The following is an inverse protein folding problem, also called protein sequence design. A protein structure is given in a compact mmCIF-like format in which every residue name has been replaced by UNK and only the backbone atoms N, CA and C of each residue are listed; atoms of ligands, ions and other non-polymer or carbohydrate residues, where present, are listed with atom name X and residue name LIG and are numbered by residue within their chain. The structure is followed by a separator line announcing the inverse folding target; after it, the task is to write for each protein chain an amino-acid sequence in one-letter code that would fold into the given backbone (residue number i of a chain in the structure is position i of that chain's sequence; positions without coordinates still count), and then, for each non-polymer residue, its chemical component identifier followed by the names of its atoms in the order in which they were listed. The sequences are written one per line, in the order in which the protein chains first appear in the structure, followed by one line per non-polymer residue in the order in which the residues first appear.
data_IF_189682887755
#
_entry.id   IF_189682887755
#
_cell.length_a   1.000
_cell.length_b   1.000
_cell.length_c   1.000
_cell.angle_alpha   90.00
_cell.angle_beta   90.00
_cell.angle_gamma   90.00
#
_symmetry.space_group_name_H-M   'P 1'
#
loop_
_entity.id
_entity.type
_entity.pdbx_description
1 polymer ?
#
# COMPACT_ATOMS: atom_id res chain seq x y z
N UNK A 1 18.79 1.29 37.14
CA UNK A 1 20.17 1.56 37.16
C UNK A 1 20.53 2.11 35.90
N UNK A 2 21.09 3.07 35.76
CA UNK A 2 22.17 3.77 34.49
C UNK A 2 23.27 2.84 33.86
N UNK A 3 23.27 2.59 32.87
CA UNK A 3 24.60 3.19 32.37
C UNK A 3 24.79 1.94 31.37
N UNK A 4 25.43 2.66 29.66
CA UNK A 4 26.07 3.26 29.27
C UNK A 4 26.15 3.38 27.57
N UNK A 5 26.13 4.30 27.53
CA UNK A 5 26.32 4.62 25.82
C UNK A 5 27.67 4.03 25.17
N UNK A 6 27.58 3.07 23.89
CA UNK A 6 28.79 3.15 23.46
C UNK A 6 28.44 3.72 21.66
N UNK A 7 29.26 4.40 21.62
CA UNK A 7 28.99 5.37 20.15
C UNK A 7 30.30 4.53 19.28
N UNK A 8 29.80 3.81 18.06
CA UNK A 8 31.06 3.66 17.51
C UNK A 8 30.87 4.39 16.35
N UNK A 9 31.97 4.79 15.88
CA UNK A 9 32.32 6.12 14.84
C UNK A 9 32.59 5.60 13.47
N UNK A 10 31.88 6.23 12.55
CA UNK A 10 32.04 6.34 10.36
C UNK A 10 33.39 6.07 10.76
N UNK A 11 33.65 5.93 9.51
CA UNK A 11 34.98 5.35 9.06
C UNK A 11 34.12 5.65 7.61
N UNK A 12 34.28 6.40 6.22
CA UNK A 12 34.38 6.54 5.25
C UNK A 12 35.16 6.05 4.92
N UNK A 13 35.02 5.27 3.00
CA UNK A 13 36.15 5.03 2.32
C UNK A 13 35.48 5.60 0.84
N UNK A 14 35.58 6.75 0.65
CA UNK A 14 35.72 7.17 -0.69
C UNK A 14 36.31 7.00 -1.61
N UNK A 15 36.45 6.49 -2.84
CA UNK A 15 36.91 6.14 -3.93
C UNK A 15 36.04 5.65 -5.32
N UNK A 16 35.76 6.97 -5.94
CA UNK A 16 36.39 7.69 -7.29
C UNK A 16 36.62 7.31 -8.79
N UNK A 17 35.82 8.77 -9.29
CA UNK A 17 36.45 8.74 -10.77
C UNK A 17 36.18 7.99 -11.84
N UNK A 18 35.77 7.76 -13.40
CA UNK A 18 35.46 8.43 -13.65
C UNK A 18 35.14 7.61 -15.29
N UNK A 19 34.22 8.32 -16.54
CA UNK A 19 34.58 8.20 -17.10
C UNK A 19 33.19 9.00 -18.48
N UNK A 20 33.66 9.80 -18.65
CA UNK A 20 32.76 11.07 -20.16
C UNK A 20 33.11 10.34 -21.34
N UNK A 21 31.41 9.89 -21.53
CA UNK A 21 31.48 9.19 -22.62
C UNK A 21 30.67 10.17 -23.51
N UNK A 22 31.52 11.18 -24.84
CA UNK A 22 30.92 11.90 -25.94
C UNK A 22 30.93 11.17 -27.05
N UNK A 23 30.25 11.10 -27.74
CA UNK A 23 30.61 10.38 -29.10
C UNK A 23 29.16 10.49 -29.71
N UNK A 24 29.38 11.71 -31.26
CA UNK A 24 28.97 11.41 -32.38
C UNK A 24 27.50 12.09 -32.30
N UNK A 25 27.42 13.57 -32.59
CA UNK A 25 27.65 14.07 -34.69
C UNK A 25 26.63 13.49 -35.18
N UNK A 26 25.95 15.02 -35.44
CA UNK A 26 25.54 15.34 -37.03
C UNK A 26 24.59 14.23 -37.68
N UNK A 27 22.94 14.97 -37.82
CA UNK A 27 22.37 14.88 -38.76
C UNK A 27 21.65 15.94 -39.15
N UNK A 28 22.29 17.37 -39.71
CA UNK A 28 21.21 18.07 -40.24
C UNK A 28 20.94 18.00 -41.25
N UNK A 29 19.22 17.95 -41.73
CA UNK A 29 19.02 18.60 -42.37
C UNK A 29 17.99 19.46 -42.20
N UNK A 30 17.74 20.65 -42.79
CA UNK A 30 16.99 21.98 -42.99
C UNK A 30 15.57 21.45 -44.03
N UNK A 31 14.46 21.53 -43.78
CA UNK A 31 13.67 22.65 -43.77
C UNK A 31 12.58 22.93 -43.92
N UNK A 32 12.05 24.62 -43.14
CA UNK A 32 10.80 24.44 -42.55
C UNK A 32 9.90 24.76 -43.89
N UNK A 33 7.95 24.88 -43.85
CA UNK A 33 7.52 24.66 -44.23
C UNK A 33 6.32 25.21 -45.43
N UNK A 34 5.57 25.30 -45.48
CA UNK A 34 4.68 26.30 -45.37
C UNK A 34 2.77 25.34 -44.99
N UNK A 35 2.65 25.75 -43.72
CA UNK A 35 1.31 27.01 -43.75
C UNK A 35 0.16 26.46 -44.27
N UNK A 36 -1.32 26.55 -43.64
CA UNK A 36 -2.50 26.79 -43.80
C UNK A 36 -3.12 25.60 -44.32
N UNK A 37 -4.27 24.83 -43.26
CA UNK A 37 -5.47 25.48 -43.93
C UNK A 37 -6.41 24.72 -42.65
N UNK A 38 -7.35 25.95 -42.26
CA UNK A 38 -8.49 26.04 -41.60
C UNK A 38 -9.33 24.41 -41.74
N UNK A 39 -9.75 23.98 -40.57
CA UNK A 39 -11.20 23.21 -40.17
C UNK A 39 -11.63 23.47 -38.96
N UNK A 40 -12.38 24.30 -38.40
CA UNK A 40 -13.04 24.30 -37.73
C UNK A 40 -14.89 23.43 -37.95
N UNK A 41 -14.24 22.37 -37.40
CA UNK A 41 -15.45 21.31 -37.10
C UNK A 41 -16.39 21.84 -35.38
N UNK A 42 -17.12 22.69 -36.03
CA UNK A 42 -18.68 23.02 -35.37
C UNK A 42 -19.24 22.19 -34.97
N UNK A 43 -19.06 21.64 -33.72
CA UNK A 43 -19.94 21.19 -33.00
C UNK A 43 -20.81 21.34 -32.66
N UNK A 44 -22.39 20.46 -32.89
CA UNK A 44 -23.64 21.00 -32.71
C UNK A 44 -24.11 21.11 -31.44
N UNK A 45 -24.22 22.32 -30.62
CA UNK A 45 -24.60 22.43 -29.37
C UNK A 45 -26.29 21.72 -29.75
N UNK A 46 -26.61 20.62 -28.75
CA UNK A 46 -28.00 20.73 -28.27
C UNK A 46 -27.85 21.00 -27.39
N UNK A 47 -29.11 22.02 -26.60
CA UNK A 47 -29.48 22.22 -25.54
C UNK A 47 -29.79 21.53 -24.82
N UNK A 48 -28.69 20.51 -23.69
CA UNK A 48 -29.94 20.23 -22.39
C UNK A 48 -30.46 20.74 -21.65
N UNK A 49 -31.85 20.53 -22.21
CA UNK A 49 -32.85 21.13 -20.87
C UNK A 49 -32.32 21.10 -19.27
N UNK A 50 -32.12 21.99 -18.91
CA UNK A 50 -32.01 22.16 -17.21
C UNK A 50 -34.43 21.73 -16.88
N UNK A 51 -33.59 19.81 -16.59
CA UNK A 51 -34.69 19.04 -15.57
C UNK A 51 -34.42 19.08 -13.93
N UNK A 52 -35.09 20.35 -13.52
CA UNK A 52 -34.62 19.67 -12.46
C UNK A 52 -35.24 18.78 -11.56
N UNK A 53 -34.23 17.85 -11.04
CA UNK A 53 -35.45 17.01 -10.07
C UNK A 53 -35.15 16.87 -8.80
N UNK A 54 -35.64 18.06 -7.77
CA UNK A 54 -35.11 17.57 -6.27
C UNK A 54 -35.45 16.11 -5.74
N UNK A 55 -34.52 15.14 -5.88
CA UNK A 55 -34.88 14.06 -5.36
C UNK A 55 -33.52 13.82 -4.48
N UNK A 56 -33.78 13.60 -3.44
CA UNK A 56 -33.24 13.30 -2.64
C UNK A 56 -32.05 12.62 -2.52
N UNK A 57 -30.62 13.39 -2.72
CA UNK A 57 -29.90 12.35 -3.58
C UNK A 57 -28.87 11.56 -2.72
N UNK A 58 -29.65 9.95 -2.71
CA UNK A 58 -28.51 9.22 -2.34
C UNK A 58 -27.29 9.52 -2.67
N UNK A 59 -26.24 9.53 -2.19
CA UNK A 59 -24.99 10.31 -2.49
C UNK A 59 -24.28 9.15 -2.95
N UNK A 60 -24.26 9.85 -4.07
CA UNK A 60 -23.39 8.67 -5.27
C UNK A 60 -22.21 8.24 -4.54
N UNK A 61 -21.85 6.79 -4.49
CA UNK A 61 -20.62 6.44 -4.38
C UNK A 61 -19.39 6.99 -4.70
N UNK A 62 -18.63 8.09 -3.88
CA UNK A 62 -17.42 8.74 -4.20
C UNK A 62 -16.33 7.61 -4.57
N UNK A 63 -16.12 7.74 -6.03
CA UNK A 63 -14.74 7.25 -6.17
C UNK A 63 -13.61 7.89 -5.51
N UNK A 64 -13.09 6.71 -4.92
CA UNK A 64 -11.32 8.19 -4.13
C UNK A 64 -10.67 6.39 -5.22
N UNK A 65 -9.54 7.40 -5.61
CA UNK A 65 -8.27 6.87 -6.49
C UNK A 65 -7.66 6.48 -5.33
N UNK A 66 -6.87 4.75 -6.16
CA UNK A 66 -5.92 4.09 -5.10
C UNK A 66 -4.75 5.36 -5.12
N UNK A 67 -3.90 5.15 -4.13
CA UNK A 67 -2.66 6.14 -4.08
C UNK A 67 -1.47 5.50 -5.36
N UNK A 68 -0.57 6.49 -5.61
CA UNK A 68 0.68 5.58 -6.14
C UNK A 68 1.59 6.66 -5.63
N UNK A 69 2.86 5.71 -5.20
CA UNK A 69 4.10 5.66 -4.23
C UNK A 69 3.54 5.40 -2.97
N UNK A 70 4.69 5.77 -2.05
CA UNK A 70 4.28 5.86 -0.82
C UNK A 70 2.67 5.96 -0.04
N UNK A 71 2.31 5.05 0.86
CA UNK A 71 1.52 5.49 1.36
C UNK A 71 1.91 5.07 3.00
N UNK A 72 0.88 6.07 3.39
CA UNK A 72 1.55 5.99 5.50
C UNK A 72 -0.21 5.10 5.91
N UNK A 73 0.60 4.32 6.85
CA UNK A 73 -0.47 3.97 7.87
C UNK A 73 0.38 4.14 9.46
N UNK A 74 -0.50 3.84 10.12
CA UNK A 74 -0.08 3.38 11.61
C UNK A 74 -0.93 1.70 11.78
N UNK A 75 -0.15 1.01 12.94
CA UNK A 75 -0.63 -0.01 13.06
C UNK A 75 -0.37 0.16 14.78
N UNK A 76 -1.19 -1.17 15.21
CA UNK A 76 -0.88 -1.49 16.85
C UNK A 76 0.26 -2.53 16.90
N UNK A 77 0.64 -2.78 18.12
CA UNK A 77 1.54 -3.85 18.45
C UNK A 77 0.74 -5.21 18.23
N UNK A 78 1.83 -6.08 17.39
CA UNK A 78 0.75 -6.96 16.52
C UNK A 78 0.59 -8.29 18.10
N UNK A 79 -0.57 -8.60 18.06
CA UNK A 79 -1.17 -9.78 19.39
C UNK A 79 -0.91 -11.14 18.55
N UNK A 80 0.13 -11.79 19.18
CA UNK A 80 0.52 -13.25 18.78
C UNK A 80 0.22 -14.48 19.80
N UNK A 81 -0.78 -15.41 19.36
CA UNK A 81 -1.63 -16.22 20.30
C UNK A 81 -1.41 -17.63 19.73
N UNK A 82 -1.35 -18.41 20.36
CA UNK A 82 -1.49 -20.24 20.21
C UNK A 82 -2.95 -20.10 19.65
N UNK A 83 -3.61 -20.84 18.83
CA UNK A 83 -4.81 -21.05 18.92
C UNK A 83 -5.20 -22.45 17.90
N UNK A 84 -5.45 -23.59 18.57
CA UNK A 84 -6.00 -24.98 17.88
C UNK A 84 -4.08 -25.38 16.91
N UNK A 85 -3.42 -25.07 17.56
CA UNK A 85 -1.91 -25.89 16.81
C UNK A 85 -1.44 -24.87 15.70
N UNK A 86 -1.84 -23.50 15.77
CA UNK A 86 -1.31 -22.57 14.71
C UNK A 86 -1.21 -21.41 15.90
N UNK A 87 0.12 -20.91 14.87
CA UNK A 87 0.24 -19.13 15.65
C UNK A 87 -0.46 -18.28 15.01
N UNK A 88 -0.88 -17.90 15.53
CA UNK A 88 -2.20 -16.46 15.03
C UNK A 88 -1.35 -15.23 15.30
N UNK A 89 -1.38 -14.24 14.44
CA UNK A 89 -0.48 -13.27 15.12
C UNK A 89 -1.89 -12.15 14.23
N UNK A 90 -2.41 -11.24 15.19
CA UNK A 90 -3.87 -10.22 14.54
C UNK A 90 -2.72 -8.70 14.70
N UNK A 91 -3.27 -8.08 13.38
CA UNK A 91 -2.64 -6.61 13.00
C UNK A 91 -3.52 -5.97 12.30
N UNK A 92 -3.47 -4.69 14.20
CA UNK A 92 -4.85 -4.00 13.50
C UNK A 92 -3.65 -2.30 12.88
N UNK A 93 -4.78 -2.46 11.36
CA UNK A 93 -4.08 -1.33 10.62
C UNK A 93 -4.67 0.35 10.62
N UNK A 94 -4.40 0.96 10.59
CA UNK A 94 -5.05 2.29 9.93
C UNK A 94 -4.46 2.94 8.51
N UNK A 95 -5.54 3.16 7.88
CA UNK A 95 -5.08 4.27 6.50
C UNK A 95 -4.63 5.35 6.99
N UNK A 96 -3.45 6.32 6.73
CA UNK A 96 -3.23 7.63 7.47
C UNK A 96 -3.10 8.12 6.04
N UNK A 97 -2.94 7.86 4.93
CA UNK A 97 -3.00 8.23 3.73
C UNK A 97 -4.06 8.93 2.92
N UNK A 98 -4.34 10.12 2.48
CA UNK A 98 -5.00 11.19 1.76
C UNK A 98 -5.96 10.24 0.82
N UNK A 99 -5.74 8.95 0.65
CA UNK A 99 -6.43 7.92 -0.76
C UNK A 99 -6.29 7.11 -0.34
N UNK A 100 -7.18 5.84 -1.14
CA UNK A 100 -7.24 4.48 -0.90
C UNK A 100 -6.16 3.75 -1.10
N UNK A 101 -5.78 2.96 -0.75
CA UNK A 101 -4.85 1.75 -0.37
C UNK A 101 -4.89 0.65 -0.61
N UNK A 102 -4.73 0.24 -2.46
CA UNK A 102 -5.53 -1.19 -3.00
C UNK A 102 -4.23 -1.98 -3.27
N UNK A 103 -4.54 -3.32 -2.50
CA UNK A 103 -4.06 -4.57 -2.11
C UNK A 103 -2.87 -4.38 -1.23
N UNK A 104 -3.46 -3.79 -0.28
CA UNK A 104 -2.68 -3.76 1.10
C UNK A 104 -2.26 -5.19 1.68
N UNK A 105 -0.76 -5.90 1.71
CA UNK A 105 -0.39 -6.94 2.07
C UNK A 105 0.78 -6.89 3.28
N UNK A 106 0.32 -7.87 3.80
CA UNK A 106 1.27 -8.33 5.21
C UNK A 106 2.05 -9.05 4.81
N UNK A 107 3.24 -9.38 4.86
CA UNK A 107 3.78 -10.68 5.20
C UNK A 107 5.00 -11.06 6.36
N UNK A 108 4.85 -11.98 6.71
CA UNK A 108 5.43 -12.35 8.57
C UNK A 108 6.28 -13.34 8.10
N UNK A 109 7.32 -13.08 8.87
CA UNK A 109 8.53 -13.69 8.55
C UNK A 109 9.14 -14.62 9.76
N UNK A 110 9.28 -15.62 10.05
CA UNK A 110 9.97 -16.14 11.87
C UNK A 110 11.03 -16.57 11.70
N UNK A 111 11.36 -16.52 12.70
CA UNK A 111 13.20 -16.80 12.82
C UNK A 111 13.13 -17.78 14.24
N UNK A 112 14.16 -18.93 14.20
CA UNK A 112 14.56 -19.44 15.71
C UNK A 112 15.36 -18.85 15.86
N UNK A 113 15.41 -19.49 17.42
CA UNK A 113 16.96 -19.14 18.20
C UNK A 113 17.96 -18.77 17.90
N UNK A 114 18.46 -19.23 16.54
CA UNK A 114 19.78 -19.36 15.84
C UNK A 114 19.90 -18.19 14.70
N UNK A 115 18.37 -17.54 14.83
CA UNK A 115 18.22 -16.71 13.18
C UNK A 115 18.25 -17.81 11.75
N UNK A 116 17.82 -19.02 12.00
CA UNK A 116 17.51 -19.43 11.23
C UNK A 116 15.97 -18.83 10.39
N UNK A 117 15.76 -18.92 9.15
CA UNK A 117 14.63 -18.09 8.65
C UNK A 117 13.31 -19.75 8.71
N UNK A 118 12.15 -19.45 9.47
CA UNK A 118 10.85 -20.49 9.44
C UNK A 118 9.97 -19.87 8.57
N UNK A 119 9.27 -20.76 7.77
CA UNK A 119 7.62 -20.30 7.39
C UNK A 119 6.95 -19.75 8.09
N UNK A 120 6.21 -18.51 7.44
CA UNK A 120 5.35 -17.73 7.52
C UNK A 120 4.24 -17.33 6.86
N UNK A 121 3.59 -16.66 7.00
CA UNK A 121 1.93 -16.01 6.32
C UNK A 121 1.87 -15.17 5.59
N UNK A 122 1.36 -15.02 4.71
CA UNK A 122 0.85 -13.28 3.60
C UNK A 122 -0.64 -12.91 3.50
N UNK A 123 -1.46 -12.36 3.92
CA UNK A 123 -2.15 -11.85 3.77
C UNK A 123 -2.34 -10.80 3.10
N UNK A 124 -3.40 -10.35 1.74
CA UNK A 124 -3.49 -9.71 1.06
C UNK A 124 -4.91 -9.00 1.22
N UNK A 125 -5.35 -7.79 1.77
CA UNK A 125 -6.51 -7.09 2.00
C UNK A 125 -6.93 -7.11 0.23
N UNK A 126 -8.53 -7.73 0.52
CA UNK A 126 -9.10 -7.52 -0.89
C UNK A 126 -9.70 -6.33 -1.48
N UNK A 127 -10.27 -5.49 -0.43
CA UNK A 127 -10.30 -4.50 -0.84
C UNK A 127 -9.29 -3.39 -0.78
N UNK A 128 -9.44 -2.31 -1.31
CA UNK A 128 -9.00 -0.99 -1.22
C UNK A 128 -9.39 -0.17 0.58
N UNK A 129 -8.24 -0.13 1.25
CA UNK A 129 -8.40 0.46 2.44
C UNK A 129 -8.95 1.93 2.60
N UNK A 130 -9.83 2.13 3.05
CA UNK A 130 -10.15 3.86 2.76
C UNK A 130 -9.63 4.64 3.50
N UNK A 131 -9.33 6.11 3.22
CA UNK A 131 -8.70 6.91 4.16
C UNK A 131 -9.20 7.29 5.53
N UNK A 132 -7.93 6.71 6.67
CA UNK A 132 -9.15 6.67 7.75
C UNK A 132 -9.93 5.78 8.65
N UNK A 133 -9.99 4.31 7.51
CA UNK A 133 -10.26 3.13 7.79
C UNK A 133 -9.11 2.18 8.55
N UNK A 134 -10.08 1.30 10.01
CA UNK A 134 -9.01 0.57 10.86
C UNK A 134 -9.59 -0.85 10.23
N UNK A 135 -8.79 -1.87 10.33
CA UNK A 135 -9.04 -3.27 9.59
C UNK A 135 -8.43 -3.78 10.19
N UNK A 136 -8.21 -4.93 10.69
CA UNK A 136 -7.59 -6.04 11.32
C UNK A 136 -7.18 -7.54 10.23
N UNK A 137 -5.62 -8.11 10.31
CA UNK A 137 -5.37 -8.71 9.54
C UNK A 137 -5.21 -9.60 10.50
N UNK A 138 -5.62 -10.84 10.14
CA UNK A 138 -5.17 -12.29 10.83
C UNK A 138 -3.76 -12.95 10.00
N UNK A 139 -3.13 -13.08 10.46
CA UNK A 139 -2.04 -14.55 9.87
C UNK A 139 -1.87 -15.73 10.58
N UNK A 140 -1.68 -16.97 9.79
CA UNK A 140 -1.82 -17.87 10.35
C UNK A 140 -0.89 -18.97 10.11
N UNK A 141 -0.30 -19.56 11.23
CA UNK A 141 1.07 -20.50 10.29
C UNK A 141 0.59 -21.62 11.61
N UNK A 142 1.34 -22.49 10.97
CA UNK A 142 1.58 -23.83 11.76
C UNK A 142 2.49 -23.95 12.85
N UNK A 143 2.01 -24.50 13.99
CA UNK A 143 3.18 -23.75 14.90
C UNK A 143 4.34 -24.84 14.99
N UNK A 144 5.75 -24.07 15.13
CA UNK A 144 6.96 -24.68 15.25
C UNK A 144 7.86 -24.63 16.33
N UNK A 145 7.64 -25.31 17.15
CA UNK A 145 8.92 -25.65 18.29
C UNK A 145 9.87 -24.83 18.15
N UNK A 146 10.76 -24.63 17.46
CA UNK A 146 11.87 -23.81 16.62
C UNK A 146 11.29 -22.20 16.97
N UNK A 147 10.51 -22.06 16.52
CA UNK A 147 10.01 -20.33 16.84
C UNK A 147 10.32 -19.47 17.69
N UNK A 148 10.81 -18.23 17.48
CA UNK A 148 11.47 -17.64 18.82
C UNK A 148 10.82 -16.13 18.73
N UNK A 149 11.15 -15.30 17.50
CA UNK A 149 10.90 -13.95 16.66
C UNK A 149 10.24 -13.92 15.75
N UNK A 150 9.55 -13.07 15.52
CA UNK A 150 9.31 -12.73 14.27
C UNK A 150 9.08 -11.43 13.67
N UNK A 151 8.82 -10.91 12.68
CA UNK A 151 8.94 -9.82 11.56
C UNK A 151 7.82 -9.77 10.84
N UNK A 152 7.71 -8.21 10.32
CA UNK A 152 6.43 -8.24 9.37
C UNK A 152 7.03 -7.08 8.18
N UNK A 153 6.33 -7.15 7.25
CA UNK A 153 6.64 -6.40 6.14
C UNK A 153 5.39 -5.70 5.40
N UNK A 154 4.86 -4.76 5.11
CA UNK A 154 3.90 -4.16 4.71
C UNK A 154 4.17 -3.23 3.24
N UNK A 155 3.43 -3.71 2.04
CA UNK A 155 3.30 -3.03 1.12
C UNK A 155 2.03 -2.95 0.00
N UNK A 156 1.58 -2.24 -0.87
CA UNK A 156 0.74 -2.05 -1.65
C UNK A 156 1.06 -2.57 -3.16
N UNK A 157 -0.03 -2.48 -3.59
CA UNK A 157 -0.25 -2.63 -4.78
C UNK A 157 0.66 -1.34 -5.86
N UNK A 158 0.51 -0.30 -5.45
CA UNK A 158 1.51 1.01 -6.17
C UNK A 158 2.42 1.40 -5.84
N UNK A 159 3.10 0.88 -4.83
CA UNK A 159 4.17 1.11 -3.91
C UNK A 159 4.47 0.61 -2.70
N UNK A 160 5.48 1.31 -1.99
CA UNK A 160 6.02 1.41 -0.70
C UNK A 160 4.80 1.37 0.67
N UNK A 161 5.38 1.14 1.52
CA UNK A 161 4.26 1.16 2.79
C UNK A 161 5.34 2.49 4.09
N UNK A 162 5.04 3.02 4.28
CA UNK A 162 5.55 4.11 5.70
C UNK A 162 4.98 3.33 7.00
N UNK A 163 5.03 2.23 7.56
CA UNK A 163 4.16 2.10 8.78
C UNK A 163 4.80 2.81 9.77
N UNK A 164 4.04 3.13 11.26
CA UNK A 164 3.49 4.05 11.88
C UNK A 164 3.69 2.62 13.26
N UNK A 165 4.33 2.29 14.34
CA UNK A 165 3.92 1.47 15.49
C UNK A 165 3.06 2.62 16.06
N UNK A 166 1.69 2.86 17.01
CA UNK A 166 0.93 3.86 17.88
C UNK A 166 0.53 2.78 19.00
N UNK A 167 0.54 3.54 20.14
CA UNK A 167 -0.21 2.80 21.58
C UNK A 167 -1.58 2.37 21.12
N UNK A 168 -2.59 3.27 20.37
CA UNK A 168 -3.54 3.41 20.54
C UNK A 168 -4.22 2.92 18.84
N UNK A 169 -5.43 2.81 18.81
CA UNK A 169 -5.91 3.14 17.29
C UNK A 169 -7.92 2.89 17.58
N UNK A 170 -8.66 3.21 16.68
CA UNK A 170 -9.80 3.01 16.92
C UNK A 170 -10.29 1.77 16.91
N UNK A 171 -11.35 1.27 17.08
CA UNK A 171 -11.94 -0.36 16.77
C UNK A 171 -12.22 -0.20 15.39
N UNK A 172 -11.83 -1.77 14.48
CA UNK A 172 -11.95 -1.97 13.73
C UNK A 172 -13.65 -1.74 13.51
N UNK A 173 -13.34 -1.47 11.69
CA UNK A 173 -15.02 -1.74 11.42
C UNK A 173 -15.64 -3.46 11.38
N UNK A 174 -16.54 -3.86 11.48
CA UNK A 174 -16.98 -5.54 11.27
C UNK A 174 -16.29 -5.81 9.78
N UNK A 175 -15.91 -6.97 9.33
CA UNK A 175 -16.24 -6.95 8.09
C UNK A 175 -17.63 -7.47 7.71
N UNK A 176 -17.90 -6.60 7.06
CA UNK A 176 -19.71 -7.13 6.43
C UNK A 176 -19.10 -8.21 5.13
N UNK A 177 -19.10 -9.60 5.68
CA UNK A 177 -19.56 -10.50 5.14
C UNK A 177 -20.17 -10.78 4.18
N UNK A 178 -19.93 -10.08 2.61
CA UNK A 178 -20.57 -10.13 1.14
C UNK A 178 -21.35 -11.32 1.18
N UNK A 179 -22.28 -11.75 1.64
CA UNK A 179 -23.37 -12.88 1.17
C UNK A 179 -23.77 -12.36 -0.26
N UNK A 180 -23.02 -12.98 -1.15
CA UNK A 180 -23.82 -12.82 -2.49
C UNK A 180 -23.11 -14.30 -3.25
N UNK A 181 -24.39 -15.25 -3.49
CA UNK A 181 -24.41 -16.23 -4.29
C UNK A 181 -24.77 -17.41 -3.93
N UNK A 182 -25.58 -17.78 -2.93
CA UNK A 182 -26.37 -18.82 -2.80
C UNK A 182 -26.92 -18.57 -4.49
N UNK A 183 -26.70 -19.54 -5.30
CA UNK A 183 -27.62 -19.73 -6.29
C UNK A 183 -27.75 -21.59 -6.86
N UNK A 184 -27.97 -22.00 -6.19
CA UNK A 184 -28.46 -23.31 -6.29
C UNK A 184 -28.97 -23.77 -7.63
N UNK A 185 -28.35 -24.94 -8.49
CA UNK A 185 -28.79 -25.02 -9.92
C UNK A 185 -28.28 -27.10 -10.16
#
# INVERSE_FOLDING_TARGET
MKRLNLIFAVALVSIGLTTIGCGGSNGDDASAPPAEEAAASALPTTPVASAGVEGEAEERPRFIAPIRGPADIAYLAPDTNVENGEVVTRIVLQNRATGAIAGLKVDEFWWDSDRNPLPGDSQRLRQPLMPGEVVEIELRVPRDNRMNQNQYSFSHANGEVNAQLVEDLPDPEPEEESENGETEG
#
